data_IF_648977352633
#
_entry.id   IF_648977352633
#
_cell.length_a   1.000
_cell.length_b   1.000
_cell.length_c   1.000
_cell.angle_alpha   90.00
_cell.angle_beta   90.00
_cell.angle_gamma   90.00
#
_symmetry.space_group_name_H-M   'P 1'
#
loop_
_entity.id
_entity.type
_entity.pdbx_description
1 polymer ?
#
# COMPACT_ATOMS: atom_id res chain seq x y z
N UNK A 1 3.31 -17.23 15.81
CA UNK A 1 4.39 -16.97 15.51
C UNK A 1 5.46 -16.04 16.43
N UNK A 2 6.69 -16.41 16.75
CA UNK A 2 7.59 -15.77 17.77
C UNK A 2 8.01 -14.18 17.64
N UNK A 3 7.51 -13.05 17.79
CA UNK A 3 8.03 -12.49 17.80
C UNK A 3 9.05 -11.56 18.78
N UNK A 4 9.65 -10.80 18.86
CA UNK A 4 10.45 -9.79 19.66
C UNK A 4 9.95 -8.37 19.79
N UNK A 5 9.58 -7.99 21.12
CA UNK A 5 8.74 -6.80 21.45
C UNK A 5 10.28 -5.71 21.15
N UNK A 6 9.93 -4.86 21.14
CA UNK A 6 11.27 -3.61 21.34
C UNK A 6 11.95 -3.74 22.59
N UNK A 7 11.48 -4.10 23.69
CA UNK A 7 12.26 -4.10 24.63
C UNK A 7 13.40 -5.55 24.83
N UNK A 8 13.29 -6.35 23.89
CA UNK A 8 14.05 -7.79 23.85
C UNK A 8 13.36 -8.92 24.09
N UNK A 9 12.06 -8.71 23.88
CA UNK A 9 11.27 -10.31 24.85
C UNK A 9 10.79 -10.92 23.67
N UNK A 10 10.89 -12.30 23.97
CA UNK A 10 10.75 -13.06 23.24
C UNK A 10 8.92 -13.39 23.39
N UNK A 11 8.32 -13.31 22.90
CA UNK A 11 6.66 -13.33 22.66
C UNK A 11 6.36 -14.46 21.57
N UNK A 12 5.22 -15.19 22.47
CA UNK A 12 4.96 -16.41 21.66
C UNK A 12 3.31 -15.92 21.37
N UNK A 13 3.35 -15.48 19.93
CA UNK A 13 1.68 -14.89 19.42
C UNK A 13 0.79 -16.24 19.07
N UNK A 14 -0.20 -16.14 19.78
CA UNK A 14 -1.67 -16.89 19.10
C UNK A 14 -1.87 -15.95 18.57
N UNK A 15 -1.98 -16.17 17.14
CA UNK A 15 -2.43 -15.29 15.92
C UNK A 15 -4.67 -15.69 16.18
N UNK A 16 -4.59 -14.82 16.66
CA UNK A 16 -6.53 -15.01 15.84
C UNK A 16 -6.21 -15.05 14.43
N UNK A 17 -6.09 -16.09 14.11
CA UNK A 17 -6.09 -16.32 12.14
C UNK A 17 -8.03 -16.60 13.00
N UNK A 18 -8.82 -16.31 11.57
CA UNK A 18 -10.52 -17.21 11.39
C UNK A 18 -9.88 -18.00 11.17
N UNK A 19 -10.32 -19.25 11.67
CA UNK A 19 -10.54 -20.75 12.02
C UNK A 19 -10.17 -21.75 10.38
N UNK A 20 -11.45 -20.61 9.46
CA UNK A 20 -11.83 -20.98 7.92
C UNK A 20 -10.85 -20.85 7.32
N UNK A 21 -9.12 -19.59 7.49
CA UNK A 21 -8.14 -19.34 6.75
C UNK A 21 -7.47 -20.30 6.84
N UNK A 22 -7.38 -20.42 8.07
CA UNK A 22 -6.18 -21.70 8.90
C UNK A 22 -6.66 -23.01 8.25
N UNK A 23 -7.85 -23.44 7.96
CA UNK A 23 -8.01 -24.58 7.45
C UNK A 23 -7.26 -24.51 6.07
N UNK A 24 -8.20 -23.79 5.08
CA UNK A 24 -7.80 -23.66 3.82
C UNK A 24 -5.95 -23.96 3.78
N UNK A 25 -5.23 -22.79 4.58
CA UNK A 25 -4.04 -22.62 4.19
C UNK A 25 -2.82 -23.95 4.44
N UNK A 26 -3.52 -24.73 5.30
CA UNK A 26 -2.59 -26.10 5.77
C UNK A 26 -2.45 -27.27 4.65
N UNK A 27 -3.87 -27.19 3.86
CA UNK A 27 -4.23 -28.40 2.81
C UNK A 27 -3.19 -27.59 1.43
N UNK A 28 -2.63 -26.32 1.33
CA UNK A 28 -1.97 -25.87 0.01
C UNK A 28 -0.29 -25.85 -0.04
N UNK A 29 0.54 -26.67 1.41
CA UNK A 29 1.75 -26.36 1.48
C UNK A 29 2.23 -27.81 -0.05
N UNK A 30 2.25 -27.55 -0.89
CA UNK A 30 3.06 -28.29 -2.29
C UNK A 30 3.02 -27.30 -3.24
N UNK A 31 3.75 -26.50 -3.61
CA UNK A 31 4.04 -26.23 -5.30
C UNK A 31 5.36 -24.93 -4.91
N UNK A 32 6.64 -25.45 -6.13
CA UNK A 32 8.00 -24.91 -5.79
C UNK A 32 8.35 -24.10 -6.97
N UNK A 33 8.86 -23.00 -6.88
CA UNK A 33 10.16 -21.81 -7.97
C UNK A 33 9.34 -21.10 -8.83
N UNK A 34 9.52 -19.66 -8.73
CA UNK A 34 10.27 -18.99 -9.40
C UNK A 34 10.38 -18.66 -10.86
N UNK A 35 9.81 -17.84 -11.59
CA UNK A 35 10.69 -16.91 -12.61
C UNK A 35 10.25 -15.62 -12.82
N UNK A 36 11.17 -14.96 -13.34
CA UNK A 36 11.96 -13.49 -13.92
C UNK A 36 10.61 -12.97 -14.20
N UNK A 37 10.42 -10.61 -13.58
CA UNK A 37 9.60 -10.22 -13.91
C UNK A 37 9.94 -9.62 -15.49
N UNK A 38 9.04 -9.28 -16.50
CA UNK A 38 8.91 -8.58 -17.53
C UNK A 38 7.79 -7.67 -17.16
N UNK A 39 7.56 -6.53 -17.16
CA UNK A 39 6.18 -5.66 -16.89
C UNK A 39 5.85 -5.62 -18.36
N UNK A 40 4.87 -5.92 -18.58
CA UNK A 40 4.03 -6.12 -19.83
C UNK A 40 2.83 -5.25 -19.59
N UNK A 41 2.51 -4.43 -20.94
CA UNK A 41 1.46 -3.62 -20.68
C UNK A 41 0.38 -4.54 -21.44
N UNK A 42 -0.73 -4.47 -19.97
CA UNK A 42 -2.35 -5.16 -20.70
C UNK A 42 -2.80 -4.14 -21.55
N UNK A 43 -3.07 -5.21 -23.15
CA UNK A 43 -4.29 -4.20 -23.42
C UNK A 43 -4.88 -5.27 -23.88
N UNK A 44 -6.45 -5.36 -23.56
CA UNK A 44 -7.68 -6.44 -24.12
C UNK A 44 -7.70 -6.55 -25.10
N UNK A 45 -8.00 -7.55 -26.14
CA UNK A 45 -8.16 -8.14 -27.26
C UNK A 45 -8.96 -9.67 -27.26
N UNK A 46 -9.32 -10.24 -25.92
CA UNK A 46 -10.10 -11.64 -25.68
C UNK A 46 -10.64 -11.75 -24.76
N UNK A 47 -11.60 -12.33 -24.53
CA UNK A 47 -12.49 -12.29 -23.27
C UNK A 47 -11.58 -13.36 -22.06
N UNK A 48 -11.23 -12.34 -20.50
CA UNK A 48 -10.77 -12.42 -19.95
C UNK A 48 -9.22 -11.60 -20.02
N UNK A 49 -9.52 -10.96 -21.05
CA UNK A 49 -8.71 -9.51 -20.88
C UNK A 49 -9.07 -8.16 -20.20
N UNK A 50 -10.00 -7.73 -20.55
CA UNK A 50 -10.72 -6.70 -19.74
C UNK A 50 -11.01 -6.58 -18.33
N UNK A 51 -10.56 -5.28 -18.08
CA UNK A 51 -10.13 -4.88 -16.63
C UNK A 51 -11.17 -3.89 -16.01
N UNK A 52 -12.25 -4.90 -14.75
CA UNK A 52 -12.74 -3.91 -14.13
C UNK A 52 -12.36 -2.82 -13.33
N UNK A 53 -12.84 -1.83 -13.05
CA UNK A 53 -12.35 -0.68 -12.26
C UNK A 53 -13.38 -0.56 -11.50
N UNK A 54 -12.91 -1.41 -10.26
CA UNK A 54 -14.06 -1.16 -9.14
C UNK A 54 -14.03 0.03 -8.55
N UNK A 55 -13.93 1.18 -8.26
CA UNK A 55 -14.08 1.94 -8.49
C UNK A 55 -14.22 2.29 -6.52
N UNK A 56 -13.67 2.57 -5.74
CA UNK A 56 -14.18 2.90 -4.12
C UNK A 56 -14.63 1.72 -3.53
N UNK A 57 -15.02 0.70 -4.16
CA UNK A 57 -15.06 -0.58 -3.33
C UNK A 57 -14.50 -1.21 -2.62
N UNK A 58 -15.32 -1.62 -1.09
CA UNK A 58 -14.21 -2.26 -0.24
C UNK A 58 -14.09 -3.32 -0.88
N UNK A 59 -12.51 -4.51 -0.24
CA UNK A 59 -12.39 -5.92 -0.74
C UNK A 59 -14.04 -6.95 -0.53
N UNK A 60 -14.51 -6.90 0.64
CA UNK A 60 -15.79 -7.73 0.92
C UNK A 60 -17.02 -6.99 -0.52
N UNK A 61 -16.94 -6.12 -0.99
CA UNK A 61 -18.05 -6.36 -2.22
C UNK A 61 -17.34 -6.43 -3.04
N UNK A 62 -15.98 -6.54 -3.60
CA UNK A 62 -15.51 -6.63 -4.53
C UNK A 62 -15.86 -8.56 -4.89
N UNK A 63 -15.12 -9.43 -3.48
CA UNK A 63 -15.20 -10.78 -2.86
C UNK A 63 -17.29 -10.71 -3.57
N UNK A 64 -17.95 -10.65 -3.08
CA UNK A 64 -19.67 -10.80 -3.06
C UNK A 64 -19.60 -11.43 -4.20
N UNK A 65 -19.23 -10.08 -5.10
CA UNK A 65 -19.58 -10.26 -6.62
C UNK A 65 -18.79 -11.14 -7.81
N UNK A 66 -17.55 -11.68 -7.13
CA UNK A 66 -16.46 -12.24 -7.86
C UNK A 66 -17.01 -12.84 -9.14
N UNK A 67 -18.06 -13.97 -9.13
CA UNK A 67 -18.40 -15.25 -9.21
C UNK A 67 -19.41 -14.15 -10.86
N UNK A 68 -19.90 -13.63 -10.44
CA UNK A 68 -20.39 -12.64 -11.63
C UNK A 68 -19.53 -11.53 -12.60
N UNK A 69 -18.49 -11.32 -11.98
CA UNK A 69 -17.83 -10.47 -12.49
C UNK A 69 -17.02 -11.51 -13.60
N UNK A 70 -17.13 -13.13 -13.15
CA UNK A 70 -15.97 -14.08 -13.64
C UNK A 70 -17.33 -14.16 -14.77
N UNK A 71 -18.46 -14.49 -14.88
CA UNK A 71 -19.64 -14.70 -15.84
C UNK A 71 -19.44 -13.99 -17.22
N UNK A 72 -19.45 -12.23 -16.79
CA UNK A 72 -19.09 -11.41 -17.43
C UNK A 72 -18.06 -10.91 -18.21
N UNK A 73 -16.64 -12.28 -17.77
CA UNK A 73 -15.25 -12.50 -18.29
C UNK A 73 -14.61 -11.65 -18.39
N UNK A 74 -14.05 -10.67 -17.02
CA UNK A 74 -13.52 -9.95 -16.65
C UNK A 74 -12.02 -11.41 -16.55
N UNK A 75 -10.92 -10.51 -16.73
CA UNK A 75 -9.61 -11.00 -16.07
C UNK A 75 -9.03 -10.32 -15.59
N UNK A 76 -9.59 -9.50 -14.79
CA UNK A 76 -9.05 -8.33 -14.23
C UNK A 76 -9.47 -7.55 -13.57
N UNK A 77 -9.28 -6.97 -11.95
CA UNK A 77 -10.09 -6.15 -11.17
C UNK A 77 -8.88 -5.12 -11.09
N UNK A 78 -9.24 -3.84 -11.09
CA UNK A 78 -8.24 -2.61 -10.69
C UNK A 78 -9.08 -2.03 -9.56
N UNK A 79 -8.54 -1.98 -8.39
CA UNK A 79 -9.22 -1.53 -7.43
C UNK A 79 -8.39 -0.28 -6.35
N UNK A 80 -8.76 0.55 -6.06
CA UNK A 80 -7.84 1.73 -4.99
C UNK A 80 -6.49 1.11 -4.35
N UNK A 81 -6.29 2.20 -4.09
CA UNK A 81 -5.04 2.16 -3.26
C UNK A 81 -5.07 1.22 -1.87
N UNK A 82 -4.29 0.26 -1.39
CA UNK A 82 -4.44 -0.48 -0.80
C UNK A 82 -3.47 -0.05 0.58
N UNK A 83 -2.83 0.36 0.29
CA UNK A 83 -1.83 1.27 1.82
C UNK A 83 -2.96 2.09 2.76
N UNK A 84 -2.27 2.32 3.94
CA UNK A 84 -2.91 3.06 4.70
C UNK A 84 -3.55 4.39 4.64
N UNK A 85 -4.47 4.56 4.99
CA UNK A 85 -5.47 6.15 5.11
C UNK A 85 -6.44 6.15 5.69
N UNK A 86 -6.59 6.92 5.65
CA UNK A 86 -7.79 7.81 6.70
C UNK A 86 -9.41 7.87 5.74
N UNK A 87 -10.42 7.85 6.13
CA UNK A 87 -11.65 7.83 5.72
C UNK A 87 -11.71 9.05 5.71
N UNK A 88 -11.44 9.96 6.75
CA UNK A 88 -11.76 11.58 6.42
C UNK A 88 -10.72 12.41 6.48
N UNK A 89 -9.67 11.84 6.22
CA UNK A 89 -8.48 12.89 5.26
C UNK A 89 -7.52 13.40 6.31
N UNK A 90 -6.86 13.63 6.92
CA UNK A 90 -5.81 15.01 7.67
C UNK A 90 -6.48 15.87 7.47
N UNK A 91 -7.00 17.05 8.61
CA UNK A 91 -7.37 18.29 8.42
C UNK A 91 -8.59 18.78 7.56
N UNK A 92 -9.12 17.20 6.89
CA UNK A 92 -10.44 17.79 6.15
C UNK A 92 -11.19 18.07 6.14
N UNK A 93 -12.03 19.45 5.40
CA UNK A 93 -13.54 19.98 5.59
C UNK A 93 -14.47 19.00 6.17
N UNK A 94 -15.60 18.64 7.08
CA UNK A 94 -16.25 18.10 7.37
C UNK A 94 -16.88 17.57 6.42
N UNK A 95 -17.43 18.73 5.29
CA UNK A 95 -18.52 18.31 4.02
C UNK A 95 -17.55 16.92 3.30
N UNK A 96 -16.18 17.51 3.38
CA UNK A 96 -15.07 16.62 2.66
C UNK A 96 -14.48 15.44 3.23
N UNK A 97 -15.08 15.24 4.40
CA UNK A 97 -15.00 13.78 4.97
C UNK A 97 -15.61 12.19 4.65
N UNK A 98 -14.93 11.30 4.69
CA UNK A 98 -15.02 10.08 3.89
C UNK A 98 -15.57 9.64 2.11
N UNK A 99 -14.66 10.99 1.65
CA UNK A 99 -14.39 11.21 -0.09
C UNK A 99 -13.58 9.90 -0.38
N UNK A 100 -13.80 9.75 -1.40
CA UNK A 100 -13.34 8.47 -2.35
C UNK A 100 -11.55 9.56 -2.71
N UNK A 101 -11.27 10.17 -2.70
CA UNK A 101 -9.72 10.71 -3.02
C UNK A 101 -8.91 10.88 -1.79
N UNK A 102 -9.87 10.07 -0.50
CA UNK A 102 -8.45 10.22 0.64
C UNK A 102 -7.70 8.71 0.59
N UNK A 103 -8.09 7.41 -0.84
CA UNK A 103 -7.64 6.51 -0.68
C UNK A 103 -6.26 6.60 -1.37
N UNK A 104 -5.97 8.27 -2.17
CA UNK A 104 -4.65 8.64 -2.84
C UNK A 104 -4.11 9.65 -2.16
N UNK A 105 -4.14 9.73 -0.52
CA UNK A 105 -3.10 10.59 0.18
C UNK A 105 -2.83 9.31 1.10
N UNK A 106 -1.73 8.29 1.14
CA UNK A 106 -1.36 7.63 1.96
C UNK A 106 -0.76 7.98 2.77
N UNK A 107 -0.77 7.70 4.13
CA UNK A 107 -0.26 7.84 5.36
C UNK A 107 0.80 6.86 6.28
N UNK A 108 0.79 5.51 5.76
CA UNK A 108 1.56 4.68 5.34
C UNK A 108 1.63 3.74 4.24
N UNK A 109 3.01 3.40 4.10
CA UNK A 109 3.30 2.83 2.77
C UNK A 109 3.94 1.11 3.39
N UNK A 110 3.77 1.10 4.53
CA UNK A 110 4.38 -0.57 5.26
C UNK A 110 3.02 -1.24 5.68
N UNK A 111 2.06 -0.65 6.04
CA UNK A 111 0.49 -1.35 5.84
C UNK A 111 -0.44 -1.22 5.55
N UNK A 112 -1.27 -2.18 5.74
CA UNK A 112 -2.54 -2.12 4.60
C UNK A 112 -3.60 -2.20 6.05
N UNK A 113 -4.15 -0.74 6.55
CA UNK A 113 -5.34 -1.21 7.28
C UNK A 113 -6.32 0.26 6.80
N UNK A 114 -7.34 0.21 5.98
CA UNK A 114 -7.93 1.67 5.44
C UNK A 114 -9.48 1.18 5.31
N UNK A 115 -10.33 2.15 4.85
CA UNK A 115 -11.40 1.93 5.08
C UNK A 115 -12.33 0.86 4.08
N UNK A 116 -11.46 -0.06 3.30
CA UNK A 116 -11.68 -0.98 2.31
C UNK A 116 -11.61 -2.37 2.58
N UNK A 117 -10.69 -2.13 3.75
CA UNK A 117 -10.29 -3.46 4.54
C UNK A 117 -8.96 -3.54 5.04
N UNK A 118 -8.58 -4.73 5.63
CA UNK A 118 -7.29 -4.58 5.77
C UNK A 118 -6.39 -5.82 5.32
N UNK A 119 -5.05 -6.06 5.61
CA UNK A 119 -4.29 -6.97 5.29
C UNK A 119 -4.89 -8.13 4.56
N UNK A 120 -5.33 -8.83 5.81
CA UNK A 120 -5.76 -10.20 5.63
C UNK A 120 -7.38 -9.90 4.59
N UNK A 121 -8.30 -9.36 4.86
CA UNK A 121 -9.07 -8.94 3.40
C UNK A 121 -8.35 -8.99 2.05
N UNK A 122 -7.32 -8.05 2.23
CA UNK A 122 -6.80 -7.85 0.83
C UNK A 122 -6.09 -8.84 0.63
N UNK A 123 -5.18 -9.79 0.88
CA UNK A 123 -5.15 -11.06 0.96
C UNK A 123 -6.38 -12.48 0.60
N UNK A 124 -7.25 -12.41 1.27
CA UNK A 124 -8.34 -13.20 0.81
C UNK A 124 -9.25 -12.39 -0.42
N UNK A 125 -8.87 -11.43 -0.58
CA UNK A 125 -9.56 -11.07 -2.39
C UNK A 125 -8.98 -11.24 -3.31
N UNK A 126 -7.34 -11.46 -3.16
CA UNK A 126 -6.68 -12.07 -4.12
C UNK A 126 -6.84 -13.22 -4.02
N UNK A 127 -6.76 -14.00 -3.50
CA UNK A 127 -6.65 -15.79 -3.04
C UNK A 127 -8.25 -15.49 -4.17
N UNK A 128 -8.50 -15.17 -3.67
CA UNK A 128 -10.87 -16.18 -4.17
C UNK A 128 -10.61 -15.64 -5.66
N UNK A 129 -10.24 -13.97 -5.97
CA UNK A 129 -10.19 -13.92 -7.40
C UNK A 129 -9.49 -14.68 -7.87
N UNK A 130 -8.49 -15.06 -7.71
CA UNK A 130 -7.61 -16.08 -8.07
C UNK A 130 -8.15 -17.75 -8.75
N UNK A 131 -9.00 -17.50 -7.91
CA UNK A 131 -10.24 -19.35 -7.99
C UNK A 131 -10.70 -19.33 -9.71
N UNK A 132 -10.95 -17.95 -9.39
CA UNK A 132 -11.96 -17.75 -10.78
C UNK A 132 -11.24 -17.14 -11.77
N UNK A 133 -10.21 -17.62 -12.03
CA UNK A 133 -9.40 -16.70 -13.08
C UNK A 133 -8.81 -15.36 -13.28
N UNK A 134 -9.43 -14.41 -12.15
CA UNK A 134 -9.47 -13.31 -11.96
C UNK A 134 -8.06 -12.47 -11.46
N UNK A 135 -7.46 -11.93 -12.12
CA UNK A 135 -6.06 -11.40 -11.21
C UNK A 135 -6.29 -9.65 -10.47
N UNK A 136 -5.62 -9.12 -9.57
CA UNK A 136 -5.90 -7.89 -8.68
C UNK A 136 -4.93 -7.16 -9.30
N UNK A 137 -5.56 -5.85 -9.74
CA UNK A 137 -4.28 -4.71 -9.91
C UNK A 137 -4.63 -3.29 -8.77
N UNK A 138 -4.04 -3.07 -7.93
CA UNK A 138 -4.03 -2.38 -6.93
C UNK A 138 -3.37 -0.91 -7.33
N UNK A 139 -3.99 -0.03 -7.41
CA UNK A 139 -3.46 1.28 -7.30
C UNK A 139 -2.46 1.55 -6.99
N UNK A 140 -1.48 2.26 -7.49
CA UNK A 140 0.06 2.37 -7.00
C UNK A 140 0.35 3.87 -6.32
N UNK A 141 0.23 4.34 -5.28
CA UNK A 141 0.30 6.36 -4.93
C UNK A 141 1.81 5.95 -4.38
N UNK A 142 2.82 5.93 -4.53
CA UNK A 142 4.02 6.13 -4.04
C UNK A 142 4.74 7.29 -4.36
N UNK A 143 4.40 8.05 -5.13
CA UNK A 143 4.49 9.36 -5.48
C UNK A 143 4.75 10.31 -4.49
N UNK A 144 3.12 10.42 -3.83
CA UNK A 144 2.99 11.28 -2.80
C UNK A 144 2.44 10.70 -1.57
N UNK A 145 2.86 11.08 -0.85
CA UNK A 145 1.82 11.09 0.90
C UNK A 145 1.23 12.17 1.05
N UNK A 146 0.25 11.56 2.12
CA UNK A 146 -1.45 12.41 2.39
C UNK A 146 -0.54 13.78 3.36
N UNK A 147 -1.52 15.04 3.40
CA UNK A 147 -0.88 15.73 3.90
C UNK A 147 0.02 16.09 5.43
N UNK A 148 -0.72 14.81 6.35
CA UNK A 148 -0.16 14.66 7.40
C UNK A 148 -1.05 15.28 8.58
N UNK A 149 -1.16 14.26 9.80
CA UNK A 149 -2.22 14.46 10.94
C UNK A 149 -1.52 15.04 12.15
N UNK A 150 -1.87 15.92 12.71
CA UNK A 150 -1.45 16.72 13.99
C UNK A 150 -0.60 17.86 14.17
N UNK A 151 0.26 18.37 12.32
CA UNK A 151 0.52 19.91 12.69
C UNK A 151 1.22 19.82 10.88
N UNK A 152 1.31 21.25 10.40
CA UNK A 152 1.05 21.46 9.02
C UNK A 152 2.52 21.07 9.22
N UNK A 153 3.50 20.49 7.54
CA UNK A 153 4.85 20.12 7.69
C UNK A 153 5.41 19.13 8.11
N UNK A 154 4.56 18.34 9.25
CA UNK A 154 5.41 17.16 9.36
C UNK A 154 5.74 16.22 8.34
N UNK A 155 6.92 15.79 7.94
CA UNK A 155 6.84 14.83 6.74
C UNK A 155 7.43 13.36 7.76
N UNK A 156 7.16 13.41 9.02
CA UNK A 156 7.22 11.62 9.78
C UNK A 156 6.09 10.99 9.23
N UNK A 157 6.24 9.53 8.51
CA UNK A 157 4.63 9.09 8.22
C UNK A 157 5.53 7.54 8.69
N UNK A 158 4.06 6.89 9.34
CA UNK A 158 2.73 7.63 9.87
C UNK A 158 3.12 8.87 10.86
N UNK A 159 2.12 9.45 10.52
CA UNK A 159 1.98 10.84 11.49
C UNK A 159 2.15 10.35 13.03
N UNK A 160 1.98 11.50 13.83
CA UNK A 160 2.34 11.15 15.08
C UNK A 160 1.09 11.23 15.52
N UNK A 161 0.09 11.44 15.04
CA UNK A 161 -1.20 10.61 15.37
C UNK A 161 -1.69 9.47 15.22
N UNK A 162 -1.34 9.30 14.20
CA UNK A 162 -1.80 7.37 13.57
C UNK A 162 -0.71 6.88 14.17
N UNK A 163 0.38 7.05 14.50
CA UNK A 163 1.69 6.37 15.56
C UNK A 163 0.89 6.40 17.10
N UNK A 164 0.39 7.44 17.70
CA UNK A 164 -0.27 7.00 18.93
C UNK A 164 -1.90 6.47 18.94
N UNK A 165 -2.16 6.13 18.03
CA UNK A 165 -3.68 5.54 18.10
C UNK A 165 -3.32 4.44 17.64
N UNK A 166 -2.18 3.57 16.99
CA UNK A 166 -1.35 2.33 16.30
C UNK A 166 -1.02 1.90 18.18
N UNK A 167 -0.44 2.70 18.33
CA UNK A 167 0.61 2.43 20.10
C UNK A 167 -1.13 2.09 20.65
N UNK A 168 -1.82 2.85 21.08
CA UNK A 168 -3.14 2.91 21.88
C UNK A 168 -3.93 1.36 21.36
N UNK A 169 -3.87 0.83 20.06
CA UNK A 169 -4.62 -0.49 19.92
C UNK A 169 -3.98 -0.92 20.08
N UNK A 170 -2.01 -1.04 20.27
CA UNK A 170 -1.74 -2.47 20.54
C UNK A 170 -2.00 -2.72 21.86
N UNK A 171 -1.70 -1.54 22.89
CA UNK A 171 -2.00 -1.38 24.30
C UNK A 171 -3.14 -2.44 25.05
N UNK A 172 -4.45 -2.10 24.17
CA UNK A 172 -5.73 -2.15 24.29
C UNK A 172 -6.81 -3.05 23.90
N UNK A 173 -6.06 -3.49 22.14
CA UNK A 173 -6.83 -4.15 21.49
C UNK A 173 -6.36 -5.93 21.60
N UNK A 174 -6.30 -6.13 20.49
CA UNK A 174 -6.61 -7.84 19.95
C UNK A 174 -4.58 -7.53 19.71
N UNK A 175 -3.91 -8.38 20.64
CA UNK A 175 -2.82 -8.35 20.80
C UNK A 175 -1.69 -8.85 19.55
N UNK A 176 -1.43 -8.60 18.49
CA UNK A 176 -0.91 -8.78 17.23
C UNK A 176 -1.43 -8.42 16.04
N UNK A 177 -2.76 -7.96 16.58
CA UNK A 177 -3.48 -7.34 15.42
C UNK A 177 -2.15 -6.15 14.63
N UNK A 178 -2.01 -5.48 14.80
CA UNK A 178 -1.10 -4.07 13.71
C UNK A 178 0.40 -4.50 13.34
N UNK A 179 0.65 -5.91 14.74
CA UNK A 179 1.89 -6.28 14.00
C UNK A 179 1.20 -7.55 12.45
N UNK A 180 0.08 -7.85 12.34
CA UNK A 180 -0.64 -8.77 11.32
C UNK A 180 -1.19 -7.65 10.32
N UNK A 181 -0.94 -6.42 9.82
CA UNK A 181 -0.90 -5.19 9.16
C UNK A 181 -0.22 -4.83 8.51
N UNK A 182 1.10 -5.27 8.91
CA UNK A 182 2.38 -5.18 8.10
C UNK A 182 2.64 -5.74 6.83
N UNK A 183 2.22 -5.20 5.77
CA UNK A 183 2.89 -5.55 4.45
C UNK A 183 4.53 -5.40 4.67
N UNK A 184 5.14 -4.65 4.70
CA UNK A 184 6.91 -4.89 4.02
C UNK A 184 6.85 -5.14 5.85
N UNK A 185 7.51 -6.12 5.84
CA UNK A 185 7.62 -6.39 7.46
C UNK A 185 9.52 -6.09 7.47
N UNK A 186 10.09 -5.82 7.17
CA UNK A 186 11.44 -5.01 7.61
C UNK A 186 12.18 -4.15 6.23
N UNK A 187 13.25 -3.37 6.76
CA UNK A 187 13.62 -1.93 6.21
C UNK A 187 15.01 -3.41 5.86
N UNK A 188 15.71 -2.67 4.60
CA UNK A 188 17.55 -3.20 4.32
C UNK A 188 17.85 -2.03 4.82
N UNK A 189 19.11 -1.78 5.56
CA UNK A 189 20.04 -1.16 5.18
C UNK A 189 20.53 -0.78 3.92
N UNK A 190 20.60 0.57 3.31
CA UNK A 190 21.10 0.23 1.99
C UNK A 190 22.51 0.50 1.81
N UNK A 191 23.54 0.46 2.98
CA UNK A 191 24.64 0.18 3.26
C UNK A 191 25.47 -1.07 4.09
N UNK A 192 25.00 -1.23 5.11
CA UNK A 192 25.43 -2.39 5.93
C UNK A 192 24.53 -4.16 5.27
N UNK A 193 23.42 -3.87 4.31
CA UNK A 193 22.24 -4.74 4.55
C UNK A 193 21.71 -5.17 5.16
N UNK A 194 22.11 -4.87 6.51
CA UNK A 194 21.37 -5.70 7.54
C UNK A 194 20.03 -5.39 7.45
N UNK A 195 19.10 -6.29 8.48
CA UNK A 195 17.25 -6.44 8.07
C UNK A 195 16.54 -5.81 9.67
N UNK A 196 16.46 -4.58 9.77
CA UNK A 196 15.14 -4.30 10.96
C UNK A 196 14.03 -4.59 10.41
N UNK A 197 13.75 -5.31 11.35
CA UNK A 197 11.71 -5.32 11.48
C UNK A 197 11.15 -3.97 11.55
N UNK A 198 10.22 -4.25 10.71
CA UNK A 198 9.29 -2.81 11.05
C UNK A 198 8.02 -2.87 11.98
N UNK A 199 8.08 -2.01 13.29
CA UNK A 199 6.79 -1.88 13.66
C UNK A 199 5.92 -0.87 13.44
N UNK A 200 4.66 -1.30 12.83
CA UNK A 200 3.86 -0.22 12.68
C UNK A 200 3.61 0.96 13.29
N UNK A 201 3.86 1.10 14.63
CA UNK A 201 4.07 2.70 15.00
C UNK A 201 5.36 3.17 14.80
N UNK A 202 6.41 2.43 14.28
CA UNK A 202 7.76 3.70 13.99
C UNK A 202 7.04 4.17 12.97
N UNK A 203 8.38 5.29 12.43
CA UNK A 203 8.59 6.26 11.20
C UNK A 203 9.39 5.78 10.47
N UNK A 204 8.77 5.35 9.26
CA UNK A 204 9.05 4.88 8.25
C UNK A 204 9.59 5.83 6.99
N UNK A 205 9.54 6.89 6.83
CA UNK A 205 9.99 7.94 6.37
C UNK A 205 9.83 9.40 6.83
N UNK A 206 10.45 10.37 6.80
CA UNK A 206 11.18 11.56 7.25
C UNK A 206 11.33 12.49 6.36
N UNK A 207 11.55 14.01 6.75
CA UNK A 207 11.83 14.68 5.62
C UNK A 207 13.03 14.67 4.85
N UNK A 208 14.13 13.50 5.13
CA UNK A 208 14.84 13.73 4.07
C UNK A 208 14.40 12.79 2.99
N UNK A 209 13.36 11.75 3.09
CA UNK A 209 12.74 10.96 2.14
C UNK A 209 11.73 12.02 0.99
N UNK A 210 11.89 13.20 0.62
CA UNK A 210 11.06 14.48 0.07
C UNK A 210 11.55 14.93 -0.66
N UNK A 211 11.04 15.34 -1.41
CA UNK A 211 11.87 16.46 -2.58
C UNK A 211 12.37 17.70 -1.42
N UNK A 212 13.05 18.96 -1.96
CA UNK A 212 13.10 19.55 -0.92
C UNK A 212 12.25 20.75 -1.30
N UNK A 213 11.64 20.97 -2.47
CA UNK A 213 10.37 21.99 -2.42
C UNK A 213 9.17 21.72 -1.82
N UNK A 214 8.46 22.67 -0.99
CA UNK A 214 6.63 22.37 -0.32
C UNK A 214 5.83 23.61 -1.27
N UNK A 215 6.66 23.95 -2.40
CA UNK A 215 5.83 24.71 -3.10
C UNK A 215 4.51 23.15 -4.13
N UNK A 216 3.09 23.91 -4.01
CA UNK A 216 2.13 23.45 -5.01
C UNK A 216 2.92 24.00 -6.75
N UNK A 217 2.57 23.27 -8.01
CA UNK A 217 2.57 22.94 -8.89
C UNK A 217 1.53 24.14 -9.06
N UNK A 218 2.06 25.44 -9.78
CA UNK A 218 0.76 26.60 -10.01
C UNK A 218 0.22 26.50 -11.23
N UNK A 219 -0.61 27.53 -11.73
CA UNK A 219 -1.14 26.95 -12.65
C UNK A 219 -0.96 27.59 -14.02
N UNK A 220 0.39 28.03 -13.98
CA UNK A 220 1.17 28.26 -15.05
C UNK A 220 2.18 27.25 -15.31
N UNK A 221 1.98 26.48 -14.64
CA UNK A 221 3.59 25.01 -14.60
C UNK A 221 2.96 23.92 -14.96
N UNK A 222 2.07 23.80 -15.59
CA UNK A 222 1.42 22.43 -15.89
C UNK A 222 2.12 21.60 -16.87
N UNK A 223 3.12 22.20 -17.35
CA UNK A 223 3.91 22.69 -19.19
C UNK A 223 5.33 22.41 -18.60
N UNK A 224 5.58 23.18 -17.36
CA UNK A 224 7.10 22.79 -16.78
C UNK A 224 7.23 21.11 -16.33
N UNK A 225 8.43 20.25 -17.20
CA UNK A 225 8.68 18.95 -16.53
C UNK A 225 9.32 19.19 -15.39
N UNK A 226 9.88 20.16 -14.66
CA UNK A 226 10.64 19.62 -13.44
C UNK A 226 9.82 20.67 -12.29
N UNK A 227 9.12 21.22 -12.74
CA UNK A 227 7.38 21.34 -11.60
C UNK A 227 6.71 20.53 -11.45
N UNK A 228 6.36 19.88 -12.87
CA UNK A 228 5.75 18.25 -12.68
C UNK A 228 5.94 17.10 -11.72
N UNK A 229 7.77 16.97 -11.68
CA UNK A 229 8.67 16.29 -11.31
C UNK A 229 9.07 16.28 -9.84
N UNK A 230 9.27 17.75 -9.70
CA UNK A 230 9.15 18.42 -8.15
C UNK A 230 8.20 18.93 -6.83
N UNK A 231 7.71 19.22 -7.93
CA UNK A 231 6.71 20.60 -6.56
C UNK A 231 5.30 19.38 -6.18
N UNK A 232 4.82 19.38 -5.39
CA UNK A 232 3.67 18.83 -4.99
C UNK A 232 2.87 18.94 -5.66
N UNK A 233 1.50 18.24 -5.61
CA UNK A 233 0.31 18.11 -6.14
C UNK A 233 -0.62 18.69 -4.96
N UNK A 234 -1.26 19.68 -5.26
CA UNK A 234 -2.41 19.63 -4.41
C UNK A 234 -1.62 19.53 -2.46
N UNK A 235 -0.74 19.64 -2.07
CA UNK A 235 -0.23 19.88 -0.87
C UNK A 235 0.53 18.73 -0.76
N UNK A 236 0.37 17.77 -1.24
CA UNK A 236 0.84 16.39 -0.78
C UNK A 236 2.59 16.55 -0.79
N UNK A 237 2.66 15.74 0.10
CA UNK A 237 4.41 15.86 0.20
C UNK A 237 4.94 15.35 -1.09
N UNK A 238 6.15 15.20 -1.75
CA UNK A 238 6.53 14.67 -3.08
C UNK A 238 7.63 13.86 -2.67
N UNK A 239 7.80 12.39 -2.46
CA UNK A 239 8.55 11.55 -2.54
C UNK A 239 10.35 11.89 -3.35
N UNK A 240 11.04 11.54 -2.73
CA UNK A 240 12.95 11.96 -4.05
C UNK A 240 12.97 10.68 -4.62
N UNK A 241 13.62 10.79 -5.42
CA UNK A 241 14.07 9.02 -6.18
C UNK A 241 15.50 9.22 -5.42
N UNK A 242 16.37 10.20 -4.34
CA UNK A 242 17.41 10.35 -4.11
C UNK A 242 17.30 9.70 -2.67
N UNK A 243 15.95 9.07 -2.36
CA UNK A 243 16.07 8.33 -0.81
C UNK A 243 16.51 6.89 -1.23
N UNK A 244 17.00 6.26 -0.71
CA UNK A 244 17.53 4.69 -0.99
C UNK A 244 16.06 4.23 0.08
N UNK A 245 16.10 5.15 1.15
CA UNK A 245 15.23 4.02 2.09
C UNK A 245 13.14 4.22 1.57
N UNK A 246 13.02 5.47 0.10
CA UNK A 246 11.78 5.27 -0.62
C UNK A 246 12.03 4.13 -1.74
N UNK A 247 12.72 4.29 -2.47
CA UNK A 247 12.90 3.14 -3.35
C UNK A 247 13.39 1.77 -2.72
N UNK A 248 13.95 1.38 -1.76
CA UNK A 248 13.44 0.29 -1.01
C UNK A 248 12.46 -0.27 -0.91
N UNK A 249 11.42 0.59 0.06
CA UNK A 249 9.76 0.73 0.31
C UNK A 249 9.20 0.07 -0.65
N UNK A 250 9.55 1.07 -1.94
CA UNK A 250 9.09 0.75 -3.40
C UNK A 250 9.10 -1.02 -3.61
N UNK A 251 10.08 -1.05 -4.02
CA UNK A 251 10.80 -2.59 -4.30
C UNK A 251 10.37 -3.56 -3.56
N UNK A 252 10.31 -3.23 -2.15
CA UNK A 252 9.57 -3.90 -1.30
C UNK A 252 8.01 -4.13 -1.50
N UNK A 253 7.70 -3.32 -1.41
CA UNK A 253 6.08 -3.17 -1.65
C UNK A 253 5.61 -3.98 -2.52
N UNK A 254 6.49 -3.84 -4.22
CA UNK A 254 5.97 -5.28 -5.37
C UNK A 254 6.37 -6.35 -5.06
N UNK A 255 7.77 -6.26 -4.53
CA UNK A 255 8.01 -7.69 -3.93
C UNK A 255 6.91 -8.87 -2.94
N UNK A 256 6.23 -7.86 -1.84
CA UNK A 256 5.25 -8.75 -1.07
C UNK A 256 3.99 -8.82 -1.56
N UNK A 257 3.36 -7.68 -2.79
CA UNK A 257 2.42 -7.70 -3.24
C UNK A 257 2.24 -9.05 -4.43
N UNK A 258 3.56 -9.08 -5.20
CA UNK A 258 3.78 -10.46 -5.63
C UNK A 258 3.44 -11.78 -5.39
N UNK A 259 4.42 -11.76 -4.04
CA UNK A 259 4.29 -12.55 -3.32
C UNK A 259 2.62 -13.43 -2.40
N UNK A 260 1.45 -12.16 -2.30
CA UNK A 260 0.47 -12.54 -2.23
C UNK A 260 -0.13 -12.81 -3.18
N UNK A 261 -0.15 -13.34 -4.70
CA UNK A 261 -0.77 -13.04 -5.79
C UNK A 261 -0.83 -11.95 -6.95
N UNK A 262 -0.57 -10.87 -6.63
CA UNK A 262 -0.88 -9.66 -6.85
C UNK A 262 -0.06 -10.04 -8.64
N UNK A 263 -0.80 -9.69 -9.68
CA UNK A 263 0.25 -9.82 -11.10
C UNK A 263 0.55 -8.16 -11.41
N UNK A 264 -0.09 -7.10 -11.75
CA UNK A 264 0.14 -5.78 -12.36
C UNK A 264 -0.48 -4.86 -11.00
N UNK A 265 -0.07 -3.64 -11.71
CA UNK A 265 -0.21 -2.33 -10.72
C UNK A 265 -0.37 -1.00 -11.64
N UNK A 266 -1.40 -0.18 -11.12
CA UNK A 266 -1.57 0.21 -11.56
C UNK A 266 -1.18 2.30 -11.58
N UNK A 267 -0.07 2.46 -11.25
CA UNK A 267 0.63 3.98 -11.68
C UNK A 267 -0.10 5.14 -11.14
N UNK A 268 -0.12 5.87 -10.03
CA UNK A 268 -0.71 6.71 -10.08
C UNK A 268 -0.25 7.85 -10.13
N UNK A 269 -0.52 8.65 -10.72
CA UNK A 269 -0.17 10.34 -11.08
C UNK A 269 1.17 10.31 -11.84
N UNK A 270 1.46 9.15 -12.97
CA UNK A 270 2.96 8.38 -13.19
C UNK A 270 3.45 10.38 -14.04
N UNK A 271 2.70 10.56 -14.57
CA UNK A 271 3.69 12.12 -14.92
C UNK A 271 4.46 12.75 -14.08
N UNK A 272 3.86 12.52 -12.75
CA UNK A 272 4.70 13.31 -11.90
C UNK A 272 5.81 12.77 -11.26
N UNK A 273 6.13 10.94 -11.56
CA UNK A 273 7.19 10.15 -11.63
C UNK A 273 8.22 10.59 -12.34
N UNK A 274 9.46 10.78 -10.72
CA UNK A 274 11.10 10.97 -12.30
C UNK A 274 11.70 9.49 -12.31
N UNK A 275 11.98 9.52 -14.07
CA UNK A 275 12.42 7.79 -14.44
C UNK A 275 12.98 7.36 -13.60
N UNK A 276 14.05 8.13 -13.00
CA UNK A 276 14.74 7.55 -11.95
C UNK A 276 14.09 6.66 -11.07
N UNK A 277 13.21 7.20 -10.50
CA UNK A 277 12.15 6.31 -9.44
C UNK A 277 11.99 5.38 -10.23
N UNK A 278 11.57 5.23 -11.30
CA UNK A 278 11.08 4.25 -12.09
C UNK A 278 11.72 3.11 -12.05
N UNK A 279 13.07 3.37 -12.50
CA UNK A 279 13.86 2.87 -12.75
C UNK A 279 14.53 2.11 -11.33
N UNK A 280 14.67 2.37 -10.32
CA UNK A 280 15.29 2.57 -9.40
C UNK A 280 13.74 1.42 -8.22
N UNK A 281 12.97 1.45 -8.74
CA UNK A 281 12.13 0.65 -8.02
C UNK A 281 11.64 -0.62 -8.50
#
# INVERSE_FOLDING_TARGET
>A
INVTSPTGQQETFKILINPEHLRQTLERKSLTAVQKSQCEIITPKKPGEAILHAFNATYQQIRKNISEFARCHYGYIQIPPVTTFRADGPETPEEEKGYWFHAYQPEDLCTIHNPMGDLQDFIALVKDAKKFGIDIIPDYTFNFMGIGGSGKNDLDYPSADIRAKISKDIESGIPGYWQGQVLIPFIIDPVTKERDQIHPEDIHLTAKDFEASKDNISKDEWENLHALKEKRLNGMPKTTPKSDQVIMLQNQYVREMRKYGVRGLRYDAAKHSKHEQIERS
#
